data_IF_460155095367
#
_entry.id   IF_460155095367
#
_cell.length_a   1.000
_cell.length_b   1.000
_cell.length_c   1.000
_cell.angle_alpha   90.00
_cell.angle_beta   90.00
_cell.angle_gamma   90.00
#
_symmetry.space_group_name_H-M   'P 1'
#
loop_
_entity.id
_entity.type
_entity.pdbx_description
1 polymer ?
#
# COMPACT_ATOMS: atom_id res chain seq x y z
N UNK A 1 -8.99 33.44 8.95
CA UNK A 1 -9.09 31.88 9.48
C UNK A 1 -7.96 31.47 8.78
N UNK A 2 -7.00 31.04 9.61
CA UNK A 2 -6.19 29.41 9.25
C UNK A 2 -6.75 28.32 9.06
N UNK A 3 -7.06 27.55 7.69
CA UNK A 3 -6.77 26.73 7.67
C UNK A 3 -5.96 25.58 7.88
N UNK A 4 -6.10 24.48 9.11
CA UNK A 4 -5.07 23.31 9.41
C UNK A 4 -5.38 22.61 8.19
N UNK A 5 -4.58 21.83 8.26
CA UNK A 5 -4.08 20.80 7.09
C UNK A 5 -3.46 19.60 8.57
N UNK A 6 -4.66 18.48 8.51
CA UNK A 6 -3.80 17.26 8.69
C UNK A 6 -3.48 16.14 7.48
N UNK A 7 -2.90 15.14 8.22
CA UNK A 7 -2.81 14.13 7.41
C UNK A 7 -4.02 13.10 7.35
N UNK A 8 -4.81 12.34 6.32
CA UNK A 8 -5.52 11.43 6.54
C UNK A 8 -4.94 9.79 7.00
N UNK A 9 -5.90 8.83 7.19
CA UNK A 9 -5.33 7.52 7.42
C UNK A 9 -5.00 7.43 6.22
N UNK A 10 -4.70 7.19 5.32
CA UNK A 10 -4.50 6.36 3.90
C UNK A 10 -3.17 6.75 3.81
N UNK A 11 -2.34 5.35 3.43
CA UNK A 11 -1.08 5.97 3.11
C UNK A 11 -0.84 4.53 1.76
N UNK A 12 -0.89 4.95 0.72
CA UNK A 12 -0.78 4.63 -0.66
C UNK A 12 0.57 4.20 -1.11
N UNK A 13 0.81 2.86 -0.88
CA UNK A 13 2.16 2.84 -2.04
C UNK A 13 2.42 2.09 -3.47
N UNK A 14 2.61 2.42 -4.47
CA UNK A 14 2.57 2.26 -6.19
C UNK A 14 3.64 0.92 -5.69
N UNK A 15 3.36 -0.37 -6.83
CA UNK A 15 4.39 -1.18 -7.13
C UNK A 15 4.75 -1.09 -7.99
N UNK A 16 5.42 -1.80 -8.92
CA UNK A 16 5.87 -2.29 -9.73
C UNK A 16 5.46 -4.01 -9.94
N UNK A 17 4.54 -4.16 -11.34
CA UNK A 17 4.25 -5.36 -11.28
C UNK A 17 4.98 -6.68 -11.03
N UNK A 18 6.32 -6.22 -11.52
CA UNK A 18 7.30 -7.93 -10.90
C UNK A 18 8.04 -7.70 -9.75
N UNK A 19 7.33 -6.86 -8.71
CA UNK A 19 7.48 -6.72 -7.20
C UNK A 19 6.23 -7.20 -6.56
N UNK A 20 4.87 -7.00 -7.43
CA UNK A 20 3.90 -6.66 -6.52
C UNK A 20 2.90 -7.67 -5.88
N UNK A 21 3.50 -8.91 -6.03
CA UNK A 21 2.81 -10.17 -5.47
C UNK A 21 4.36 -10.36 -4.52
N UNK A 22 5.24 -10.15 -4.38
CA UNK A 22 6.42 -10.41 -3.52
C UNK A 22 5.99 -9.28 -1.95
N UNK A 23 6.08 -8.01 -2.64
CA UNK A 23 5.28 -7.14 -1.59
C UNK A 23 4.10 -6.98 -0.68
N UNK A 24 3.48 -7.71 -1.41
CA UNK A 24 1.99 -8.01 -0.82
C UNK A 24 2.23 -9.45 0.15
N UNK A 25 2.75 -10.49 -0.23
CA UNK A 25 3.33 -11.37 0.25
C UNK A 25 4.37 -10.79 1.74
N UNK A 26 5.24 -10.12 1.28
CA UNK A 26 5.95 -9.54 2.44
C UNK A 26 5.07 -8.85 3.48
N UNK A 27 4.34 -8.20 3.02
CA UNK A 27 3.19 -7.63 4.07
C UNK A 27 2.06 -8.72 5.06
N UNK A 28 2.03 -9.43 4.38
CA UNK A 28 0.58 -10.67 4.97
C UNK A 28 1.44 -11.59 5.84
N UNK A 29 2.41 -12.23 5.48
CA UNK A 29 2.91 -13.17 5.71
C UNK A 29 4.30 -13.15 6.48
N UNK A 30 5.46 -12.05 6.49
CA UNK A 30 6.30 -11.47 6.98
C UNK A 30 5.98 -10.81 8.48
N UNK A 31 5.15 -9.38 7.69
CA UNK A 31 5.11 -8.29 8.59
C UNK A 31 3.63 -9.03 9.88
N UNK A 32 2.94 -9.92 9.39
CA UNK A 32 1.66 -10.59 9.91
C UNK A 32 0.58 -9.30 9.38
N UNK A 33 0.57 -8.26 9.06
CA UNK A 33 -0.75 -7.51 9.15
C UNK A 33 -2.08 -7.96 8.83
N UNK A 34 -2.46 -7.73 9.41
CA UNK A 34 -4.46 -7.69 8.58
C UNK A 34 -4.59 -7.33 7.60
N UNK A 35 -5.47 -7.69 6.95
CA UNK A 35 -5.80 -7.99 5.66
C UNK A 35 -7.37 -6.63 5.75
N UNK A 36 -7.25 -5.86 5.27
CA UNK A 36 -8.20 -5.00 4.83
C UNK A 36 -9.25 -4.86 3.12
N UNK A 37 -9.43 -5.81 2.79
CA UNK A 37 -10.26 -6.17 1.54
C UNK A 37 -11.13 -5.73 1.12
N UNK A 38 -11.75 -3.67 1.37
CA UNK A 38 -12.35 -3.27 0.85
C UNK A 38 -12.76 -2.59 -0.04
N UNK A 39 -11.29 -3.07 -0.75
CA UNK A 39 -11.20 -1.72 -2.50
C UNK A 39 -10.86 -3.03 -3.20
N UNK A 40 -11.26 -3.64 -4.12
CA UNK A 40 -10.73 -4.56 -5.24
C UNK A 40 -10.48 -3.39 -6.47
N UNK A 41 -9.49 -3.43 -7.35
CA UNK A 41 -7.69 -4.18 -7.15
C UNK A 41 -6.98 -4.32 -6.31
N UNK A 42 -7.12 -3.13 -5.28
CA UNK A 42 -6.14 -2.65 -4.63
C UNK A 42 -6.33 -3.81 -3.48
N UNK A 43 -4.96 -3.75 -2.82
CA UNK A 43 -4.71 -4.85 -1.71
C UNK A 43 -4.06 -4.10 -0.20
N UNK A 44 -4.83 -3.83 0.77
CA UNK A 44 -5.47 -2.99 2.08
C UNK A 44 -4.75 -4.52 3.13
N UNK A 45 -4.18 -2.92 3.99
CA UNK A 45 -3.40 -3.49 5.17
C UNK A 45 -3.70 -2.76 6.61
N UNK A 46 -4.48 -3.68 7.63
CA UNK A 46 -4.39 -2.52 8.97
C UNK A 46 -2.70 -2.29 9.32
N UNK A 47 -2.34 -0.97 9.30
CA UNK A 47 -1.20 -1.02 9.78
C UNK A 47 -0.98 0.34 11.16
N UNK A 48 -1.49 -0.07 12.72
CA UNK A 48 -1.46 1.06 13.23
C UNK A 48 -3.17 1.74 13.12
N UNK A 49 -3.18 2.78 13.05
CA UNK A 49 -4.28 3.60 13.06
C UNK A 49 -4.51 4.04 11.33
N UNK A 50 -3.61 3.48 10.65
CA UNK A 50 -3.56 3.71 9.25
C UNK A 50 -3.64 3.10 8.52
N UNK A 51 -4.14 3.12 7.28
CA UNK A 51 -4.60 1.82 6.37
C UNK A 51 -2.92 2.23 5.17
N UNK A 52 -2.74 0.78 4.77
CA UNK A 52 -1.65 0.92 3.81
C UNK A 52 -2.59 0.27 2.31
N UNK A 53 -2.40 0.66 2.04
CA UNK A 53 -3.40 0.10 0.40
C UNK A 53 -1.72 0.25 -0.72
N UNK A 54 -1.60 -1.35 -1.39
CA UNK A 54 -0.75 -1.61 -2.53
C UNK A 54 -1.48 -1.84 -3.12
N UNK A 55 -1.08 -0.86 -4.45
CA UNK A 55 -1.60 -0.95 -6.07
C UNK A 55 -0.46 -0.57 -6.98
N UNK A 56 -0.90 -2.22 -7.62
CA UNK A 56 0.13 -2.35 -8.63
C UNK A 56 0.20 -1.55 -9.93
N UNK A 57 1.33 -1.14 -10.61
CA UNK A 57 1.34 0.02 -11.30
C UNK A 57 2.26 -0.53 -12.41
N UNK A 58 1.48 -1.08 -13.49
CA UNK A 58 2.39 -1.94 -14.68
C UNK A 58 3.33 -1.26 -15.26
N UNK A 59 3.30 0.22 -15.46
CA UNK A 59 3.78 1.08 -16.06
C UNK A 59 5.19 1.51 -15.32
N UNK A 60 5.23 1.31 -14.00
CA UNK A 60 6.33 1.48 -13.23
C UNK A 60 7.58 0.54 -13.39
N UNK A 61 8.59 0.85 -14.18
CA UNK A 61 9.59 0.40 -14.58
C UNK A 61 10.99 0.90 -13.69
N UNK A 62 11.55 -0.22 -13.33
CA UNK A 62 13.09 0.31 -11.99
C UNK A 62 13.57 1.12 -12.60
N UNK A 63 13.63 2.16 -12.13
CA UNK A 63 14.52 2.71 -12.42
C UNK A 63 15.75 3.00 -12.42
N UNK A 64 16.74 2.32 -11.45
CA UNK A 64 18.35 2.23 -11.16
C UNK A 64 18.30 0.83 -10.24
N UNK A 65 19.42 0.01 -10.26
CA UNK A 65 20.30 -0.47 -9.64
C UNK A 65 21.69 -0.67 -8.73
#
# INVERSE_FOLDING_TARGET
MVAQIRGGINIAMKVPSHQYEAVVAFYRDIVGLPPYDEKEPVKGFVLGPNRLWIDEMPHLSQAEV
#
